data_IF_794050169599
#
_entry.id   IF_794050169599
#
_cell.length_a   1.000
_cell.length_b   1.000
_cell.length_c   1.000
_cell.angle_alpha   90.00
_cell.angle_beta   90.00
_cell.angle_gamma   90.00
#
_symmetry.space_group_name_H-M   'P 1'
#
loop_
_entity.id
_entity.type
_entity.pdbx_description
1 polymer ?
#
# COMPACT_ATOMS: atom_id res chain seq x y z
N UNK A 1 28.07 -3.37 -2.49
CA UNK A 1 27.27 -2.56 -3.14
C UNK A 1 26.19 -1.58 -1.98
N UNK A 2 26.23 -0.33 -1.57
CA UNK A 2 25.83 0.08 -0.71
C UNK A 2 23.97 -0.45 -0.74
N UNK A 3 23.49 -0.89 0.04
CA UNK A 3 21.71 -1.69 0.38
C UNK A 3 21.11 0.25 -0.40
N UNK A 4 20.03 -0.14 -1.02
CA UNK A 4 19.42 1.41 -0.93
C UNK A 4 18.50 1.23 0.15
N UNK A 5 18.25 2.69 0.93
CA UNK A 5 17.66 2.50 1.84
C UNK A 5 16.40 3.11 1.22
N UNK A 6 15.04 3.03 1.43
CA UNK A 6 13.41 3.53 1.12
C UNK A 6 13.05 3.40 2.26
N UNK A 7 12.55 4.19 2.55
CA UNK A 7 11.24 4.90 3.62
C UNK A 7 10.00 4.48 2.49
N UNK A 8 8.76 4.32 2.99
CA UNK A 8 7.61 4.30 2.69
C UNK A 8 6.71 4.44 3.48
N UNK A 9 5.93 6.55 2.47
CA UNK A 9 4.67 6.23 3.63
C UNK A 9 3.56 5.94 3.25
N UNK A 10 2.77 5.01 4.49
CA UNK A 10 2.20 4.02 4.74
C UNK A 10 2.24 2.66 4.50
N UNK A 11 1.62 1.91 5.13
CA UNK A 11 1.68 0.53 5.01
C UNK A 11 0.89 -0.43 4.63
N UNK A 12 -0.38 0.58 4.10
CA UNK A 12 -2.24 -0.44 3.32
C UNK A 12 -1.28 -1.87 2.28
N UNK A 13 -2.59 -2.54 1.44
CA UNK A 13 -2.50 -3.57 0.82
C UNK A 13 -1.53 -2.33 -0.72
N UNK A 14 -1.69 -1.86 -1.32
CA UNK A 14 -0.58 -1.31 -1.92
C UNK A 14 0.58 -0.76 -1.96
N UNK A 15 0.75 -0.21 -0.59
CA UNK A 15 1.83 -0.16 -0.48
C UNK A 15 2.93 -1.59 0.56
N UNK A 16 1.86 -2.25 0.74
CA UNK A 16 2.86 -3.57 1.50
C UNK A 16 3.41 -4.01 -0.01
N UNK A 17 2.53 -4.24 -1.23
CA UNK A 17 3.06 -5.01 -2.36
C UNK A 17 4.41 -4.53 -3.11
N UNK A 18 4.67 -2.63 -2.71
CA UNK A 18 5.41 -2.10 -3.27
C UNK A 18 7.02 -2.34 -2.24
N UNK A 19 6.90 -2.82 -0.79
CA UNK A 19 7.85 -3.02 0.18
C UNK A 19 8.04 -4.67 0.11
N UNK A 20 6.90 -4.89 -0.43
CA UNK A 20 7.15 -6.41 -0.52
C UNK A 20 8.06 -6.86 -1.87
N UNK A 21 7.83 -5.99 -3.01
CA UNK A 21 8.72 -6.11 -3.92
C UNK A 21 10.65 -5.46 -4.00
N UNK A 22 10.29 -4.28 -3.57
CA UNK A 22 11.94 -3.78 -3.23
C UNK A 22 12.69 -4.64 -1.52
N UNK A 23 11.73 -5.06 -0.78
CA UNK A 23 12.49 -5.73 0.40
C UNK A 23 13.41 -7.28 -0.74
N UNK A 24 12.61 -7.71 -1.76
CA UNK A 24 12.95 -8.91 -2.51
C UNK A 24 14.19 -8.63 -3.30
N UNK A 25 13.86 -7.45 -3.65
CA UNK A 25 15.14 -7.11 -4.39
C UNK A 25 16.34 -6.53 -3.52
N UNK A 26 16.50 -6.63 -2.52
CA UNK A 26 17.36 -6.60 -1.42
C UNK A 26 17.62 -5.09 -1.23
N UNK A 27 16.51 -4.15 -0.85
CA UNK A 27 16.53 -2.59 -0.69
C UNK A 27 16.09 -3.04 1.09
N UNK A 28 16.87 -1.65 1.88
CA UNK A 28 16.22 -1.77 3.22
C UNK A 28 15.36 -0.80 3.33
N UNK A 29 14.30 -1.00 3.74
CA UNK A 29 13.35 -0.97 3.58
C UNK A 29 11.87 -0.67 4.77
N UNK A 30 11.84 0.74 5.30
CA UNK A 30 11.00 1.09 6.55
C UNK A 30 9.68 2.17 6.18
N UNK A 31 8.62 1.06 6.60
CA UNK A 31 7.24 1.87 6.55
C UNK A 31 7.00 2.78 7.74
N UNK A 32 6.07 4.02 7.47
CA UNK A 32 5.57 4.59 8.60
C UNK A 32 4.01 4.11 8.18
N UNK A 33 3.13 4.31 9.17
CA UNK A 33 1.74 4.42 8.93
C UNK A 33 1.23 5.11 10.56
N UNK A 34 -0.25 5.36 10.47
CA UNK A 34 -0.93 5.99 11.48
C UNK A 34 -1.45 4.60 12.35
N UNK A 35 -1.29 5.38 13.89
CA UNK A 35 -1.22 4.84 14.64
C UNK A 35 -2.86 3.45 14.68
N UNK A 36 -4.11 4.12 14.13
CA UNK A 36 -5.38 3.32 13.66
C UNK A 36 -5.63 3.01 12.38
N UNK A 37 -4.85 2.16 11.62
CA UNK A 37 -5.03 1.71 10.20
C UNK A 37 -6.24 1.29 9.84
N UNK A 38 -7.16 1.99 8.79
CA UNK A 38 -8.04 1.74 7.98
C UNK A 38 -7.30 1.11 7.03
N UNK A 39 -7.11 -0.24 6.72
CA UNK A 39 -6.86 -0.51 5.84
C UNK A 39 -8.06 -1.90 5.90
N UNK A 40 -8.92 -2.38 4.51
CA UNK A 40 -10.05 -2.73 4.23
C UNK A 40 -9.50 -4.09 4.36
N UNK A 41 -8.09 -4.49 3.30
CA UNK A 41 -7.26 -5.58 2.59
C UNK A 41 -6.65 -6.07 3.58
N UNK A 42 -6.76 -6.03 5.22
CA UNK A 42 -5.73 -6.51 6.16
C UNK A 42 -4.71 -7.61 6.17
N UNK A 43 -5.39 -8.68 5.45
CA UNK A 43 -4.65 -10.29 5.06
C UNK A 43 -3.47 -9.92 4.22
N UNK A 44 -3.64 -9.00 3.75
CA UNK A 44 -2.23 -8.57 2.61
C UNK A 44 -2.35 -7.40 2.76
N UNK A 45 -1.85 -6.73 3.98
CA UNK A 45 -1.25 -5.10 4.63
C UNK A 45 -0.28 -5.70 5.85
N UNK A 46 0.82 -4.64 5.11
CA UNK A 46 2.06 -4.83 6.79
C UNK A 46 1.56 -3.80 7.66
N UNK A 47 0.46 -2.68 7.59
CA UNK A 47 -0.27 -1.94 8.37
C UNK A 47 -1.00 -2.70 9.24
N UNK A 48 -1.20 -4.26 9.59
CA UNK A 48 -1.69 -4.89 10.80
C UNK A 48 -0.57 -4.86 12.05
N UNK A 49 0.50 -5.16 11.32
CA UNK A 49 1.47 -5.25 12.22
C UNK A 49 1.39 -3.93 13.66
N UNK A 50 0.59 -3.02 12.81
CA UNK A 50 0.77 -2.08 13.64
C UNK A 50 -0.17 -2.42 15.01
N UNK A 51 -1.25 -3.38 15.05
CA UNK A 51 -2.17 -3.86 15.96
C UNK A 51 -1.94 -5.05 16.23
N UNK A 52 -1.18 -5.83 15.83
CA UNK A 52 -0.91 -7.01 16.05
C UNK A 52 0.98 -7.70 16.34
N UNK A 53 1.63 -6.29 16.06
CA UNK A 53 3.38 -6.17 16.49
C UNK A 53 3.65 -6.88 15.64
N UNK A 54 3.37 -7.69 14.35
CA UNK A 54 3.70 -8.31 13.33
C UNK A 54 2.61 -8.84 12.52
N UNK A 55 2.90 -8.84 11.24
CA UNK A 55 2.23 -9.99 10.21
C UNK A 55 2.72 -10.41 9.14
N UNK A 56 2.68 -11.27 8.41
CA UNK A 56 3.27 -11.79 7.32
C UNK A 56 2.72 -11.83 5.96
N UNK A 57 2.83 -11.45 4.98
CA UNK A 57 2.64 -11.63 3.56
C UNK A 57 3.05 -11.84 2.65
N UNK A 58 3.07 -13.33 2.14
CA UNK A 58 3.83 -13.98 0.91
C UNK A 58 5.13 -14.35 1.30
N UNK A 59 5.31 -14.76 2.83
CA UNK A 59 6.82 -15.33 2.95
C UNK A 59 7.33 -13.96 3.51
N UNK A 60 7.24 -12.58 3.28
CA UNK A 60 7.72 -11.56 4.34
C UNK A 60 6.60 -11.23 5.21
N UNK A 61 7.90 -11.08 6.55
CA UNK A 61 7.26 -10.40 7.95
C UNK A 61 7.39 -9.02 8.18
N UNK A 62 6.29 -8.31 8.30
CA UNK A 62 6.32 -7.08 9.15
C UNK A 62 6.47 -6.73 10.76
N UNK A 63 7.38 -5.88 11.10
CA UNK A 63 7.51 -6.15 12.44
C UNK A 63 6.99 -4.17 13.06
N UNK A 64 6.13 -4.15 14.17
CA UNK A 64 5.93 -3.02 14.52
C UNK A 64 7.40 -2.55 15.24
N UNK A 65 7.83 -1.21 15.04
CA UNK A 65 8.77 -0.51 15.52
C UNK A 65 8.23 0.50 16.43
N UNK A 66 9.38 1.01 17.45
CA UNK A 66 9.22 2.47 18.81
C UNK A 66 10.04 3.12 18.37
N UNK A 67 10.78 3.02 17.37
CA UNK A 67 12.12 3.96 16.16
C UNK A 67 12.80 3.45 15.83
N UNK A 68 13.80 4.53 14.97
CA UNK A 68 14.72 3.96 13.74
C UNK A 68 15.56 3.15 14.28
N UNK A 69 16.45 3.19 15.32
CA UNK A 69 16.98 2.08 16.01
C UNK A 69 17.07 0.52 15.87
N UNK A 70 14.97 0.68 16.40
CA UNK A 70 14.52 -0.62 16.29
C UNK A 70 14.10 -1.01 14.81
N UNK A 71 13.93 0.02 13.95
CA UNK A 71 13.66 -0.34 12.71
C UNK A 71 15.01 -0.85 11.79
N UNK A 72 15.67 -0.51 12.21
CA UNK A 72 17.78 -1.27 11.57
C UNK A 72 18.03 -2.65 12.30
N UNK A 73 17.38 -2.69 13.03
CA UNK A 73 17.70 -4.26 14.18
C UNK A 73 16.20 -5.50 13.15
N UNK A 74 14.95 -4.76 12.89
CA UNK A 74 13.90 -5.65 11.64
C UNK A 74 15.24 -5.88 10.81
N UNK A 75 15.40 -4.65 9.90
CA UNK A 75 16.01 -4.57 8.66
C UNK A 75 17.44 -5.60 8.71
N UNK A 76 18.03 -5.64 9.87
CA UNK A 76 19.18 -6.77 9.84
C UNK A 76 18.82 -8.38 9.84
N UNK A 77 17.72 -8.23 10.70
CA UNK A 77 16.75 -9.58 10.70
C UNK A 77 16.24 -9.88 9.23
N UNK A 78 16.93 -9.26 8.22
CA UNK A 78 15.45 -9.55 7.07
C UNK A 78 14.17 -9.29 6.91
N UNK A 79 13.38 -9.05 7.51
CA UNK A 79 11.97 -8.27 8.06
C UNK A 79 12.08 -7.02 7.85
N UNK A 80 10.29 -6.20 7.31
CA UNK A 80 10.33 -5.18 7.26
C UNK A 80 10.29 -4.43 8.17
N UNK A 81 10.45 -3.61 8.53
CA UNK A 81 10.05 -2.48 9.97
C UNK A 81 8.62 -1.22 9.53
N UNK A 82 7.80 -1.44 10.39
CA UNK A 82 6.51 -0.77 10.46
C UNK A 82 6.59 0.19 11.94
N UNK A 83 6.65 1.65 11.57
CA UNK A 83 7.07 2.50 12.70
C UNK A 83 5.37 3.33 12.36
N UNK A 84 5.03 3.63 14.23
CA UNK A 84 4.10 4.55 13.84
C UNK A 84 4.20 6.11 13.99
N UNK A 85 4.64 6.46 12.54
CA UNK A 85 5.29 7.56 12.17
C UNK A 85 3.87 8.45 10.81
N UNK A 86 2.83 8.83 11.44
CA UNK A 86 2.57 9.16 10.28
C UNK A 86 2.68 10.94 9.75
N UNK A 87 3.47 11.52 9.89
CA UNK A 87 4.40 12.61 9.82
C UNK A 87 5.64 12.42 9.03
N UNK A 88 6.06 11.08 8.94
CA UNK A 88 7.57 10.57 8.62
C UNK A 88 8.70 11.87 9.00
N UNK A 89 8.31 12.04 10.47
CA UNK A 89 9.46 12.65 11.49
C UNK A 89 10.61 11.67 11.14
N UNK A 90 10.57 10.76 11.41
CA UNK A 90 11.89 9.69 11.19
C UNK A 90 13.20 10.03 9.49
N UNK A 91 12.44 10.45 8.99
CA UNK A 91 13.35 10.89 7.99
C UNK A 91 14.58 11.03 8.00
N UNK A 92 14.71 12.35 8.78
CA UNK A 92 16.21 13.09 9.34
C UNK A 92 16.97 11.74 9.92
N UNK A 93 16.78 10.84 10.65
CA UNK A 93 16.97 10.17 11.17
C UNK A 93 17.14 8.41 10.69
N UNK A 94 16.40 8.28 9.58
CA UNK A 94 16.67 7.29 8.85
C UNK A 94 17.45 7.72 7.59
N UNK A 95 17.41 8.70 7.32
CA UNK A 95 18.27 9.20 6.60
C UNK A 95 18.19 8.46 4.80
N UNK A 96 16.62 8.20 4.16
CA UNK A 96 16.50 7.50 3.34
C UNK A 96 17.21 7.64 1.64
N UNK A 97 17.64 7.38 0.79
CA UNK A 97 17.86 7.10 -0.57
C UNK A 97 16.38 7.87 -1.24
N UNK A 98 15.74 7.24 -0.83
CA UNK A 98 14.63 7.04 -1.85
C UNK A 98 13.05 6.79 -0.47
N UNK A 99 12.52 8.39 -1.04
CA UNK A 99 11.09 8.54 -0.14
C UNK A 99 10.31 7.98 -1.05
N UNK A 100 9.08 6.79 -0.69
CA UNK A 100 7.89 6.76 -1.79
C UNK A 100 6.76 6.88 -1.02
N UNK A 101 5.66 7.69 -1.21
CA UNK A 101 4.31 8.10 -0.98
C UNK A 101 3.38 7.50 -1.62
N UNK A 102 3.16 6.39 -0.72
CA UNK A 102 2.23 5.28 -0.84
C UNK A 102 0.74 5.39 0.07
N UNK A 103 0.67 6.29 0.42
CA UNK A 103 -0.33 6.38 1.69
C UNK A 103 -2.14 6.43 1.06
N UNK A 104 -2.10 6.88 -0.54
CA UNK A 104 -3.21 6.72 -1.17
C UNK A 104 -4.10 7.88 -1.16
N UNK A 105 -4.17 8.75 0.16
CA UNK A 105 -4.74 9.22 0.03
C UNK A 105 -5.74 10.47 -0.97
N UNK A 106 -5.46 10.12 -1.98
CA UNK A 106 -5.80 10.69 -3.17
C UNK A 106 -5.62 12.55 -3.29
N UNK A 107 -4.47 13.05 -2.73
CA UNK A 107 -4.02 14.21 -2.59
C UNK A 107 -2.88 14.06 -2.22
N UNK A 108 -1.67 14.61 -1.89
CA UNK A 108 -0.61 14.83 -1.55
C UNK A 108 -0.81 15.61 0.17
N UNK A 109 0.19 14.60 0.74
CA UNK A 109 -0.80 15.10 2.13
C UNK A 109 0.94 15.73 3.10
N UNK A 110 1.46 16.22 2.34
CA UNK A 110 2.56 16.86 2.71
C UNK A 110 3.54 16.86 2.31
N UNK A 111 4.02 15.43 1.78
CA UNK A 111 5.16 14.88 0.96
C UNK A 111 5.95 16.21 -0.41
N UNK A 112 7.05 16.98 -0.31
CA UNK A 112 8.04 17.52 -0.93
C UNK A 112 9.24 16.55 -1.60
N UNK A 113 9.45 16.91 -2.63
CA UNK A 113 10.77 16.65 -3.42
C UNK A 113 11.80 16.62 -3.04
N UNK A 114 11.99 17.49 -1.93
CA UNK A 114 12.90 18.00 -1.42
C UNK A 114 13.24 16.99 0.38
N UNK A 115 12.22 16.36 0.34
CA UNK A 115 12.19 15.24 1.81
C UNK A 115 13.16 13.92 1.70
N UNK A 116 13.80 13.55 0.13
CA UNK A 116 14.61 12.88 0.30
C UNK A 116 15.50 13.10 -1.20
N UNK A 117 16.43 12.31 -1.86
CA UNK A 117 17.24 12.65 -2.40
C UNK A 117 16.45 12.43 -4.01
N UNK A 118 15.63 11.13 -3.59
CA UNK A 118 14.02 10.99 -4.85
C UNK A 118 13.46 10.48 -4.27
N UNK A 119 12.44 11.00 -4.61
CA UNK A 119 11.00 11.16 -3.90
C UNK A 119 9.98 10.66 -5.03
N UNK A 120 9.31 9.38 -4.70
CA UNK A 120 8.39 8.92 -6.19
C UNK A 120 6.74 8.88 -5.05
N UNK A 121 5.89 9.65 -6.18
CA UNK A 121 4.89 9.96 -5.33
C UNK A 121 3.78 8.41 -6.16
N UNK A 122 3.09 7.83 -5.10
CA UNK A 122 2.20 6.94 -5.92
C UNK A 122 0.83 7.14 -5.99
N UNK A 123 0.18 7.42 -6.70
CA UNK A 123 -1.23 7.75 -7.62
C UNK A 123 -1.74 9.09 -7.64
N UNK A 124 -3.39 9.28 -7.25
CA UNK A 124 -3.60 10.83 -7.78
C UNK A 124 -3.27 11.80 -6.69
N UNK A 125 -2.59 12.81 -7.06
CA UNK A 125 -2.03 13.96 -6.02
C UNK A 125 -1.10 14.18 -6.19
N UNK A 126 -0.39 13.32 -6.96
CA UNK A 126 1.25 13.46 -7.30
C UNK A 126 1.52 13.97 -8.65
N UNK A 127 2.47 15.12 -8.98
CA UNK A 127 2.88 16.01 -10.31
C UNK A 127 4.09 15.31 -9.92
N UNK A 128 4.93 14.73 -10.95
CA UNK A 128 6.52 14.56 -11.43
C UNK A 128 6.88 16.46 -11.72
N UNK A 129 8.33 16.34 -11.10
CA UNK A 129 8.65 17.80 -11.05
C UNK A 129 7.80 18.94 -10.61
N UNK A 130 6.81 18.68 -9.46
CA UNK A 130 6.43 19.62 -8.77
C UNK A 130 6.67 18.87 -7.38
N UNK A 131 5.71 18.12 -6.48
CA UNK A 131 5.86 17.49 -5.24
C UNK A 131 6.66 16.40 -5.44
N UNK A 132 6.98 16.04 -6.14
CA UNK A 132 7.98 14.24 -6.27
C UNK A 132 8.72 14.33 -7.38
N UNK A 133 10.26 13.76 -8.09
CA UNK A 133 10.64 13.73 -9.02
C UNK A 133 9.86 12.72 -9.88
N UNK A 134 9.46 11.57 -9.63
CA UNK A 134 8.61 10.77 -10.32
C UNK A 134 7.30 10.47 -9.66
N UNK A 135 6.10 9.94 -10.63
CA UNK A 135 5.28 9.49 -10.43
C UNK A 135 5.01 8.32 -10.94
N UNK A 136 4.20 7.28 -10.02
CA UNK A 136 3.36 5.93 -10.50
C UNK A 136 2.09 6.11 -10.50
N UNK A 137 1.53 5.73 -11.55
CA UNK A 137 0.26 5.50 -12.03
C UNK A 137 -0.51 4.82 -11.45
N UNK A 138 -1.76 4.33 -10.87
CA UNK A 138 -2.70 3.95 -9.97
C UNK A 138 -4.07 3.53 -10.48
N UNK A 139 -4.71 4.18 -11.87
CA UNK A 139 -5.66 4.06 -12.24
C UNK A 139 -5.64 2.74 -12.90
N UNK A 140 -6.53 1.82 -12.90
CA UNK A 140 -6.82 0.66 -13.41
C UNK A 140 -6.69 1.14 -15.21
N UNK A 141 -6.37 0.05 -15.72
CA UNK A 141 -6.54 0.09 -17.24
C UNK A 141 -5.06 0.44 -17.77
N UNK A 142 -4.47 0.39 -18.87
CA UNK A 142 -3.34 0.06 -19.68
C UNK A 142 -2.19 0.87 -19.77
N UNK A 143 -2.15 1.76 -18.03
CA UNK A 143 -1.37 3.14 -17.85
C UNK A 143 -0.93 2.57 -16.00
N UNK A 144 -1.62 1.36 -15.96
CA UNK A 144 -1.89 1.08 -14.54
C UNK A 144 0.13 0.87 -13.96
N UNK A 145 0.25 1.25 -13.38
CA UNK A 145 2.08 1.35 -13.11
C UNK A 145 2.95 1.83 -13.83
N UNK A 146 2.66 2.80 -14.65
CA UNK A 146 3.13 3.81 -15.93
C UNK A 146 4.24 4.66 -14.36
N UNK A 147 5.54 4.31 -14.85
CA UNK A 147 6.02 5.78 -14.41
C UNK A 147 6.11 6.69 -15.00
N UNK A 148 5.89 8.12 -14.76
CA UNK A 148 5.91 9.83 -14.96
C UNK A 148 6.99 10.31 -14.55
N UNK A 149 7.41 10.80 -15.98
CA UNK A 149 8.64 11.63 -15.43
C UNK A 149 8.05 12.61 -15.53
N UNK A 150 7.08 13.36 -15.94
CA UNK A 150 6.79 14.88 -16.18
C UNK A 150 4.87 14.77 -16.12
N UNK A 151 4.50 15.36 -15.97
CA UNK A 151 2.76 15.84 -15.02
C UNK A 151 2.59 14.90 -14.19
N UNK A 152 1.00 15.05 -13.76
CA UNK A 152 0.34 14.07 -13.17
C UNK A 152 0.05 13.04 -13.10
N UNK A 153 0.10 12.20 -12.05
CA UNK A 153 -1.33 10.94 -12.07
C UNK A 153 -2.80 11.20 -12.05
N UNK A 154 -3.37 10.83 -13.04
CA UNK A 154 -4.94 10.54 -13.50
C UNK A 154 -5.71 10.80 -12.09
N UNK A 155 -6.55 11.73 -11.77
CA UNK A 155 -7.24 11.67 -10.80
C UNK A 155 -7.66 11.63 -10.79
N UNK A 156 -8.10 11.19 -9.03
CA UNK A 156 -8.89 9.80 -8.48
C UNK A 156 -10.67 10.34 -9.07
N UNK A 157 -11.33 9.39 -10.09
CA UNK A 157 -12.67 9.49 -10.28
C UNK A 157 -13.37 9.21 -8.96
N UNK A 158 -13.60 9.01 -7.91
CA UNK A 158 -14.23 8.43 -6.98
C UNK A 158 -15.28 7.35 -7.88
N UNK A 159 -14.96 7.09 -8.73
CA UNK A 159 -15.97 5.01 -9.41
C UNK A 159 -15.15 4.02 -9.04
N UNK A 160 -15.34 2.99 -7.91
CA UNK A 160 -14.79 2.21 -7.90
C UNK A 160 -14.11 1.24 -9.16
N UNK A 161 -13.31 0.83 -9.44
CA UNK A 161 -12.91 -0.08 -10.58
C UNK A 161 -13.60 -1.59 -10.62
N UNK A 162 -14.20 -2.09 -11.66
CA UNK A 162 -14.39 -3.10 -11.75
C UNK A 162 -13.83 -4.11 -10.85
N UNK A 163 -14.57 -4.90 -10.93
CA UNK A 163 -13.67 -6.49 -10.63
C UNK A 163 -15.09 -7.68 -10.63
N UNK A 164 -14.50 -8.73 -11.62
CA UNK A 164 -15.34 -9.61 -11.67
C UNK A 164 -16.86 -8.88 -12.66
N UNK A 165 -16.62 -8.21 -12.99
CA UNK A 165 -17.66 -7.52 -13.64
C UNK A 165 -19.10 -6.38 -12.26
N UNK A 166 -18.18 -6.87 -11.40
CA UNK A 166 -18.79 -5.72 -9.90
C UNK A 166 -18.03 -4.46 -10.13
N UNK A 167 -18.92 -3.27 -9.43
CA UNK A 167 -18.54 -1.74 -9.17
C UNK A 167 -18.90 -1.61 -8.19
N UNK A 168 -19.82 -0.89 -7.54
CA UNK A 168 -20.25 -0.24 -6.09
C UNK A 168 -20.84 -1.25 -5.57
N UNK A 169 -21.74 -2.29 -6.11
CA UNK A 169 -21.92 -3.27 -5.26
C UNK A 169 -21.40 -4.20 -4.70
N UNK A 170 -19.92 -4.36 -4.61
CA UNK A 170 -18.68 -5.04 -4.03
C UNK A 170 -18.03 -4.05 -2.88
N UNK A 171 -18.74 -3.20 -2.56
CA UNK A 171 -18.52 -2.15 -1.66
C UNK A 171 -18.96 -2.38 -0.03
N UNK A 172 -18.37 -2.85 0.67
CA UNK A 172 -19.03 -2.62 1.92
C UNK A 172 -19.05 -0.68 2.36
N UNK A 173 -19.89 -0.48 2.86
CA UNK A 173 -19.76 1.08 3.51
C UNK A 173 -20.83 0.84 4.88
N UNK A 174 -19.84 2.12 5.45
CA UNK A 174 -20.93 2.17 6.80
C UNK A 174 -22.15 3.00 6.60
N UNK A 175 -23.68 2.57 6.66
CA UNK A 175 -24.43 3.32 6.51
C UNK A 175 -24.52 4.51 7.74
N UNK A 176 -24.50 4.88 8.68
CA UNK A 176 -24.46 5.46 9.93
C UNK A 176 -22.88 5.78 10.89
N UNK A 177 -22.28 6.51 11.14
CA UNK A 177 -21.44 7.00 11.86
C UNK A 177 -21.33 6.11 12.89
N UNK A 178 -20.30 5.94 13.89
CA UNK A 178 -20.02 5.02 15.06
C UNK A 178 -19.02 3.92 15.03
N UNK A 179 -18.95 3.46 16.30
CA UNK A 179 -17.88 2.19 16.57
C UNK A 179 -18.41 1.09 15.02
N UNK A 180 -17.20 0.52 14.55
CA UNK A 180 -17.65 -0.63 13.51
C UNK A 180 -17.27 -1.57 13.93
N UNK A 181 -18.74 -2.56 13.83
CA UNK A 181 -18.50 -3.86 14.19
C UNK A 181 -18.35 -4.68 13.18
N UNK A 182 -17.78 -6.17 12.24
CA UNK A 182 -18.34 -6.48 11.66
C UNK A 182 -18.73 -8.34 12.22
N UNK A 183 -19.29 -8.66 11.04
CA UNK A 183 -20.47 -9.57 11.27
C UNK A 183 -19.86 -11.30 10.25
N UNK A 184 -18.74 -10.71 9.85
CA UNK A 184 -18.34 -11.77 8.83
C UNK A 184 -16.72 -11.89 8.74
N UNK A 185 -16.10 -12.74 8.53
CA UNK A 185 -14.68 -12.19 8.55
C UNK A 185 -13.78 -12.25 6.83
N UNK A 186 -12.93 -11.71 6.89
CA UNK A 186 -12.07 -12.17 5.31
C UNK A 186 -12.00 -13.41 5.05
N UNK A 187 -12.28 -13.89 3.77
CA UNK A 187 -12.45 -15.19 3.53
C UNK A 187 -14.04 -16.03 3.44
N UNK A 188 -14.78 -15.37 4.36
CA UNK A 188 -15.91 -15.84 4.00
C UNK A 188 -16.95 -15.83 3.27
N UNK A 189 -17.77 -16.58 2.52
CA UNK A 189 -18.94 -16.57 1.41
C UNK A 189 -20.02 -15.98 2.50
N UNK A 190 -20.93 -14.63 1.26
CA UNK A 190 -21.79 -14.32 2.28
C UNK A 190 -22.75 -13.98 0.92
N UNK A 191 -23.93 -13.65 1.17
CA UNK A 191 -24.94 -13.97 0.43
C UNK A 191 -25.81 -12.29 0.03
N UNK A 192 -26.17 -11.65 -0.78
CA UNK A 192 -26.84 -10.62 -0.71
C UNK A 192 -28.36 -10.38 -0.05
N UNK A 193 -28.05 -9.33 0.78
CA UNK A 193 -28.83 -9.33 1.78
C UNK A 193 -28.48 -9.90 2.83
N UNK A 194 -27.54 -10.51 3.00
CA UNK A 194 -26.52 -10.96 4.74
C UNK A 194 -25.79 -9.77 5.41
N UNK A 195 -26.33 -9.68 6.46
CA UNK A 195 -25.94 -8.72 7.74
C UNK A 195 -23.86 -8.79 7.64
N UNK A 196 -23.17 -8.02 7.64
CA UNK A 196 -21.56 -8.23 7.16
C UNK A 196 -20.72 -7.83 8.36
N UNK A 197 -21.87 -6.52 8.38
CA UNK A 197 -21.30 -6.11 9.70
C UNK A 197 -22.45 -4.71 10.27
N UNK A 198 -21.98 -3.92 10.86
CA UNK A 198 -23.13 -3.05 11.98
C UNK A 198 -21.87 -2.42 11.80
N UNK A 199 -22.33 -0.58 11.86
CA UNK A 199 -21.98 0.61 12.39
C UNK A 199 -22.80 1.33 12.96
N UNK A 200 -23.06 1.88 14.27
CA UNK A 200 -23.46 2.78 15.31
C UNK A 200 -25.13 1.99 15.56
N UNK A 201 -24.70 0.66 16.30
CA UNK A 201 -26.19 0.13 15.90
C UNK A 201 -26.84 -0.13 14.88
N UNK A 202 -26.47 0.47 12.97
CA UNK A 202 -27.15 0.37 12.18
C UNK A 202 -26.54 -0.79 11.32
N UNK A 203 -27.34 -2.28 11.21
CA UNK A 203 -26.36 -3.23 10.46
C UNK A 203 -26.43 -2.64 8.81
N UNK A 204 -25.40 -3.28 8.40
CA UNK A 204 -24.80 -3.36 7.04
C UNK A 204 -24.71 -4.42 6.06
N UNK A 205 -25.70 -4.48 5.31
CA UNK A 205 -26.21 -5.42 4.07
C UNK A 205 -25.35 -5.97 3.15
N UNK A 206 -24.87 -7.45 2.99
CA UNK A 206 -24.21 -7.28 1.31
C UNK A 206 -24.93 -6.76 0.04
N UNK A 207 -24.00 -6.61 -0.39
CA UNK A 207 -24.88 -5.27 -1.47
C UNK A 207 -25.08 -6.62 -3.00
N UNK A 208 -24.16 -7.63 -2.67
CA UNK A 208 -24.16 -9.04 -3.67
C UNK A 208 -23.73 -9.98 -2.54
N UNK A 209 -23.76 -11.16 -3.49
CA UNK A 209 -23.12 -12.55 -3.02
C UNK A 209 -21.93 -12.63 -3.49
N UNK A 210 -20.95 -13.05 -2.91
CA UNK A 210 -19.43 -13.16 -2.77
C UNK A 210 -18.27 -13.30 -1.90
N UNK A 211 -17.19 -13.47 -1.89
CA UNK A 211 -16.47 -13.80 -0.67
C UNK A 211 -16.33 -12.43 -0.48
N UNK A 212 -16.06 -12.16 0.86
CA UNK A 212 -15.51 -11.11 1.46
C UNK A 212 -14.04 -11.15 1.60
N UNK A 213 -13.76 -10.23 0.41
CA UNK A 213 -12.19 -9.76 0.16
C UNK A 213 -11.44 -8.39 1.28
N UNK A 214 -12.17 -7.88 2.06
CA UNK A 214 -11.54 -6.77 3.15
C UNK A 214 -12.34 -6.13 3.72
N UNK A 215 -12.23 -6.16 5.15
CA UNK A 215 -12.42 -5.82 5.96
C UNK A 215 -12.29 -5.02 7.41
N UNK A 216 -12.37 -3.84 7.51
CA UNK A 216 -11.92 -2.99 8.38
C UNK A 216 -11.82 -4.41 10.25
N UNK A 217 -11.14 -3.40 10.57
CA UNK A 217 -10.71 -3.94 11.89
C UNK A 217 -12.01 -3.47 12.90
N UNK A 218 -12.21 -4.08 13.74
CA UNK A 218 -13.53 -4.18 14.96
C UNK A 218 -12.83 -3.22 15.74
N UNK A 219 -14.12 -2.48 16.07
CA UNK A 219 -13.65 -0.96 17.14
C UNK A 219 -13.15 0.27 16.80
N UNK A 220 -12.89 0.30 15.27
CA UNK A 220 -12.47 1.81 14.85
C UNK A 220 -13.86 2.22 14.82
N UNK A 221 -13.69 3.77 14.70
CA UNK A 221 -14.56 5.09 14.28
C UNK A 221 -14.62 5.52 13.05
N UNK A 222 -16.34 4.96 12.71
CA UNK A 222 -16.23 5.26 11.12
C UNK A 222 -17.63 6.60 10.59
N UNK A 223 -17.19 6.97 9.78
CA UNK A 223 -18.32 7.99 9.06
C UNK A 223 -19.27 7.22 8.56
N UNK A 224 -20.20 8.27 8.07
CA UNK A 224 -21.18 7.25 7.35
C UNK A 224 -20.50 7.75 6.06
N UNK A 225 -21.21 6.52 5.06
CA UNK A 225 -20.03 6.25 3.50
C UNK A 225 -19.26 5.80 3.42
N UNK A 226 -18.57 6.23 4.44
CA UNK A 226 -16.54 5.29 4.60
C UNK A 226 -17.13 3.95 4.09
N UNK A 227 -15.95 3.48 3.41
CA UNK A 227 -15.61 2.32 2.62
C UNK A 227 -14.85 1.32 3.76
N UNK A 228 -15.29 0.35 4.14
CA UNK A 228 -15.50 -0.57 5.08
C UNK A 228 -15.15 -1.96 4.92
N UNK A 229 -15.21 -2.37 3.69
CA UNK A 229 -15.36 -3.73 3.19
C UNK A 229 -15.68 -3.66 1.74
N UNK A 230 -14.90 -5.11 1.27
CA UNK A 230 -14.82 -5.31 -0.20
C UNK A 230 -15.26 -6.40 -0.02
N UNK A 231 -16.13 -7.35 -1.09
CA UNK A 231 -16.99 -8.09 -1.72
C UNK A 231 -16.54 -8.85 -3.12
N UNK A 232 -15.97 -9.85 -2.93
CA UNK A 232 -15.08 -10.33 -4.36
C UNK A 232 -15.98 -10.90 -5.21
N UNK A 233 -16.92 -11.49 -6.39
CA UNK A 233 -17.98 -12.02 -6.63
C UNK A 233 -16.81 -13.07 -7.51
N UNK A 234 -15.87 -13.10 -8.13
CA UNK A 234 -15.10 -14.14 -8.08
C UNK A 234 -15.04 -15.56 -7.43
N UNK A 235 -15.39 -14.86 -6.26
CA UNK A 235 -15.59 -16.48 -5.67
C UNK A 235 -14.21 -17.04 -4.83
N UNK A 236 -13.10 -16.47 -4.98
CA UNK A 236 -11.67 -16.99 -5.22
C UNK A 236 -10.69 -16.59 -4.07
N UNK A 237 -10.96 -17.31 -2.65
CA UNK A 237 -10.83 -17.34 -1.34
C UNK A 237 -9.16 -16.93 -1.15
N UNK A 238 -8.25 -17.93 -2.13
CA UNK A 238 -6.99 -17.04 -2.27
C UNK A 238 -6.52 -15.87 -2.45
N UNK A 239 -7.70 -15.27 -3.27
CA UNK A 239 -7.76 -13.90 -3.66
C UNK A 239 -7.45 -13.00 -2.50
N UNK A 240 -8.25 -13.25 -1.15
CA UNK A 240 -8.07 -12.66 0.28
C UNK A 240 -6.43 -12.75 0.66
N UNK A 241 -5.67 -13.50 0.60
CA UNK A 241 -4.27 -13.62 1.34
C UNK A 241 -3.33 -13.98 0.50
N UNK A 242 -3.57 -12.96 -1.05
CA UNK A 242 -2.55 -12.74 -1.66
C UNK A 242 -2.10 -11.39 -2.06
N UNK A 243 -1.06 -10.52 -2.47
CA UNK A 243 -1.01 -9.47 -3.25
C UNK A 243 -1.58 -9.24 -4.50
N UNK A 244 -2.32 -8.40 -4.61
CA UNK A 244 -3.30 -8.39 -6.50
C UNK A 244 -2.24 -8.01 -7.69
N UNK A 245 -3.10 -8.15 -8.28
CA UNK A 245 -2.55 -7.55 -9.88
C UNK A 245 -2.08 -6.15 -9.40
N UNK A 246 -2.79 -5.62 -8.98
CA UNK A 246 -3.20 -3.66 -8.97
C UNK A 246 -1.57 -3.63 -7.89
N UNK A 247 -1.81 -4.72 -7.32
CA UNK A 247 -0.25 -3.96 -5.99
C UNK A 247 0.89 -3.84 -6.89
N UNK A 248 0.62 -5.54 -7.34
CA UNK A 248 2.11 -6.03 -7.87
C UNK A 248 2.92 -5.02 -9.53
N UNK A 249 1.59 -4.78 -10.55
CA UNK A 249 1.86 -3.69 -11.13
C UNK A 249 2.51 -2.57 -10.78
N UNK A 250 2.09 -1.84 -9.64
CA UNK A 250 2.39 -0.85 -8.92
C UNK A 250 3.44 -0.83 -7.91
N UNK A 251 3.77 -1.87 -8.06
CA UNK A 251 4.88 -2.51 -7.07
C UNK A 251 6.12 -2.57 -8.42
N UNK A 252 5.99 -2.57 -8.99
CA UNK A 252 6.92 -2.85 -10.22
C UNK A 252 6.91 -1.48 -11.29
N UNK A 253 6.29 -0.60 -11.08
CA UNK A 253 6.41 0.89 -11.53
C UNK A 253 7.46 1.45 -10.76
N UNK A 254 7.36 1.39 -9.52
CA UNK A 254 7.69 1.85 -8.21
C UNK A 254 9.09 0.81 -8.09
N UNK A 255 9.42 -0.14 -8.66
CA UNK A 255 11.04 -0.45 -8.46
C UNK A 255 11.41 -0.35 -9.68
N UNK A 256 11.14 0.70 -10.78
CA UNK A 256 11.40 1.11 -12.28
C UNK A 256 11.75 2.46 -11.62
N UNK A 257 11.03 3.40 -11.13
CA UNK A 257 11.16 4.33 -10.92
C UNK A 257 12.10 4.51 -9.59
N UNK A 258 12.98 3.75 -9.20
CA UNK A 258 13.62 3.37 -8.34
C UNK A 258 15.09 3.17 -8.72
N UNK A 259 14.72 1.87 -9.48
CA UNK A 259 16.13 2.29 -10.35
C UNK A 259 16.40 2.80 -11.29
N UNK A 260 15.53 3.97 -11.97
CA UNK A 260 15.47 4.80 -12.97
C UNK A 260 16.18 6.22 -12.58
N UNK A 261 15.63 6.55 -11.51
CA UNK A 261 15.70 8.09 -10.71
C UNK A 261 17.33 7.28 -10.27
N UNK A 262 17.26 6.79 -9.71
CA UNK A 262 19.13 6.36 -9.04
C UNK A 262 19.75 6.24 -9.60
N UNK A 263 19.77 5.70 -10.84
CA UNK A 263 20.80 5.58 -11.87
C UNK A 263 20.92 7.42 -12.49
N UNK A 264 20.20 8.05 -12.33
CA UNK A 264 19.91 9.50 -12.79
C UNK A 264 21.20 10.58 -11.76
N UNK A 265 20.80 9.97 -9.98
CA UNK A 265 20.75 10.75 -9.09
C UNK A 265 22.70 9.93 -8.40
N UNK A 266 22.87 9.13 -9.17
CA UNK A 266 24.41 8.04 -8.92
C UNK A 266 24.62 7.21 -8.00
N UNK A 267 23.83 6.44 -7.67
CA UNK A 267 23.02 5.77 -6.41
C UNK A 267 23.40 4.03 -6.46
N UNK A 268 22.67 4.10 -8.11
CA UNK A 268 22.51 2.66 -8.78
C UNK A 268 23.20 2.75 -10.21
N UNK A 269 23.98 2.03 -9.76
CA UNK A 269 25.04 1.48 -10.70
C UNK A 269 24.40 -0.18 -11.36
N UNK A 270 23.83 -0.48 -12.48
CA UNK A 270 23.89 -1.48 -13.19
C UNK A 270 24.62 -1.41 -13.71
N UNK A 271 25.64 -2.54 -13.76
CA UNK A 271 27.01 -3.27 -14.68
C UNK A 271 25.85 -4.30 -15.06
N UNK A 272 26.20 -3.80 -16.54
CA UNK A 272 25.90 -5.85 -17.23
C UNK A 272 27.56 -6.02 -17.49
N UNK A 273 27.73 -7.40 -16.77
CA UNK A 273 29.21 -7.73 -17.42
C UNK A 273 28.72 -8.51 -19.07
N UNK A 274 29.17 -7.44 -19.77
CA UNK A 274 29.15 -8.48 -20.97
C UNK A 274 30.45 -9.34 -20.73
N UNK A 275 30.08 -10.34 -20.91
CA UNK A 275 31.05 -11.52 -21.15
C UNK A 275 31.35 -11.45 -22.55
N UNK A 276 32.87 -11.35 -22.68
CA UNK A 276 32.87 -10.96 -24.25
C UNK A 276 33.52 -12.18 -24.92
N UNK A 277 32.07 -12.78 -25.64
CA UNK A 277 32.26 -14.23 -26.72
C UNK A 277 33.74 -14.15 -27.52
N UNK A 278 34.40 -15.06 -27.21
CA UNK A 278 35.01 -15.57 -27.60
C UNK A 278 35.40 -15.72 -28.69
N UNK A 279 36.00 -15.03 -29.92
CA UNK A 279 35.31 -15.70 -31.25
C UNK A 279 35.78 -16.76 -31.71
#
# INVERSE_FOLDING_TARGET
>A
MTEIKILIKGAGDLATGIAWRLHRCGCAVLMTEIERPTTVRRTVAFSSAVYEGRTEVEGVTARLVQDVRGAWKVISDGQIPVLVDPSANCLAEFGPDVLVDAVIAKKNTGTKRTDAPLVIGVGPGFCAGEDCDLAVETMRGHTLGKVIEKGCALPNTGVPGEIGGFGKERLIRALAAGTFLPRASIGDRVEKGQIVAECGGVPIPAQMSGVVRGMLKEGLEVEAGMKCGDIDGRCQVSHCFSISDKARAIGGGVLEAVLYGGKEKGYVSIHCKREAVPE
#
